data_IF_873752645720
#
_entry.id   IF_873752645720
#
_cell.length_a   1.000
_cell.length_b   1.000
_cell.length_c   1.000
_cell.angle_alpha   90.00
_cell.angle_beta   90.00
_cell.angle_gamma   90.00
#
_symmetry.space_group_name_H-M   'P 1'
#
loop_
_entity.id
_entity.type
_entity.pdbx_description
1 polymer ?
#
# COMPACT_ATOMS: atom_id res chain seq x y z
N UNK A 1 -17.75 -23.14 5.66
CA UNK A 1 -16.71 -21.78 6.12
C UNK A 1 -16.46 -20.88 5.46
N UNK A 2 -16.54 -19.73 5.60
CA UNK A 2 -15.66 -18.90 4.49
C UNK A 2 -14.26 -19.59 3.85
N UNK A 3 -14.26 -19.10 2.60
CA UNK A 3 -12.82 -19.25 1.74
C UNK A 3 -12.17 -18.36 2.23
N UNK A 4 -10.71 -18.47 2.34
CA UNK A 4 -9.88 -17.42 2.56
C UNK A 4 -8.89 -17.89 1.28
N UNK A 5 -8.23 -15.96 0.78
CA UNK A 5 -7.69 -16.00 -0.28
C UNK A 5 -6.61 -15.16 0.09
N UNK A 6 -5.46 -14.94 -0.49
CA UNK A 6 -4.43 -14.14 -0.68
C UNK A 6 -4.43 -13.45 -1.91
N UNK A 7 -3.85 -12.18 -1.88
CA UNK A 7 -2.92 -11.93 -3.15
C UNK A 7 -1.65 -11.38 -2.51
N UNK A 8 -0.43 -11.30 -3.31
CA UNK A 8 0.81 -10.58 -3.24
C UNK A 8 0.90 -9.18 -4.34
N UNK A 9 1.07 -8.18 -3.93
CA UNK A 9 1.19 -7.54 -4.95
C UNK A 9 2.44 -6.95 -4.88
N UNK A 10 3.71 -7.10 -6.00
CA UNK A 10 4.96 -6.28 -6.02
C UNK A 10 4.90 -4.62 -6.16
N UNK A 11 6.27 -4.23 -5.24
CA UNK A 11 6.60 -3.05 -5.73
C UNK A 11 6.40 -2.67 -7.47
N UNK A 12 6.58 -3.63 -8.49
CA UNK A 12 6.55 -3.50 -9.38
C UNK A 12 5.07 -3.04 -10.14
N UNK A 13 4.23 -3.36 -9.67
CA UNK A 13 2.96 -2.90 -9.83
C UNK A 13 2.47 -1.52 -9.52
N UNK A 14 3.62 -1.05 -8.45
CA UNK A 14 3.22 0.64 -8.31
C UNK A 14 3.68 1.29 -9.43
N UNK A 15 3.15 2.56 -9.83
CA UNK A 15 2.85 3.93 -10.38
C UNK A 15 2.94 5.11 -9.65
N UNK A 16 4.03 6.03 -10.25
CA UNK A 16 4.14 7.31 -9.19
C UNK A 16 2.96 8.25 -10.13
N UNK A 17 2.65 9.48 -9.13
CA UNK A 17 1.75 10.24 -9.31
C UNK A 17 2.59 11.62 -10.47
N UNK A 18 4.22 11.19 -10.42
CA UNK A 18 4.63 11.98 -11.18
C UNK A 18 5.98 11.66 -12.41
N UNK A 19 5.49 12.18 -13.79
CA UNK A 19 6.36 11.19 -14.71
C UNK A 19 7.63 11.82 -15.13
N UNK A 20 8.10 13.14 -14.13
CA UNK A 20 9.06 13.85 -13.65
C UNK A 20 10.21 13.78 -12.71
N UNK A 21 9.65 12.88 -11.66
CA UNK A 21 10.38 12.41 -10.34
C UNK A 21 10.70 10.77 -10.71
N UNK A 22 12.38 10.25 -11.30
CA UNK A 22 12.08 9.35 -11.02
C UNK A 22 12.22 8.12 -9.86
N UNK A 23 10.60 7.78 -9.77
CA UNK A 23 11.08 6.27 -8.37
C UNK A 23 12.04 5.46 -9.38
N UNK A 24 13.13 4.76 -8.94
CA UNK A 24 14.20 4.24 -9.46
C UNK A 24 13.56 2.95 -8.94
N UNK A 25 13.15 1.87 -9.71
CA UNK A 25 13.04 0.41 -9.17
C UNK A 25 14.66 -0.06 -9.27
N UNK A 26 15.34 -0.02 -8.23
CA UNK A 26 16.54 -0.64 -7.74
C UNK A 26 16.46 -1.51 -7.11
N UNK A 27 17.11 -3.08 -7.79
CA UNK A 27 17.62 -4.35 -7.34
C UNK A 27 16.48 -5.06 -6.51
N UNK A 28 15.63 -4.83 -6.22
CA UNK A 28 14.46 -5.15 -5.50
C UNK A 28 13.46 -4.68 -4.62
N UNK A 29 13.38 -3.39 -5.11
CA UNK A 29 12.30 -2.52 -4.06
C UNK A 29 11.74 -1.66 -4.92
N UNK A 30 11.08 -0.66 -4.23
CA UNK A 30 10.74 0.75 -4.69
C UNK A 30 11.26 2.06 -4.15
N UNK A 31 12.11 2.48 -4.24
CA UNK A 31 12.46 3.97 -3.43
C UNK A 31 12.19 5.12 -4.15
N UNK A 32 12.20 6.21 -3.14
CA UNK A 32 12.19 7.71 -3.53
C UNK A 32 13.15 8.24 -3.44
N UNK A 33 14.12 8.68 -4.46
CA UNK A 33 15.36 9.35 -4.33
C UNK A 33 15.21 10.94 -4.76
N UNK A 34 13.58 11.34 -4.65
CA UNK A 34 13.32 12.52 -5.07
C UNK A 34 13.62 13.47 -3.49
N UNK A 35 13.35 14.77 -3.23
CA UNK A 35 13.53 15.74 -1.89
C UNK A 35 12.03 15.72 -1.79
N UNK A 36 10.98 15.40 -2.18
CA UNK A 36 9.79 15.42 -1.37
C UNK A 36 8.86 13.71 -1.32
N UNK A 37 8.62 13.42 -0.34
CA UNK A 37 7.48 12.59 0.43
C UNK A 37 6.80 12.49 -1.23
N UNK A 38 6.71 10.97 -1.77
CA UNK A 38 6.20 10.84 -3.22
C UNK A 38 5.09 9.74 -3.15
N UNK A 39 3.83 9.77 -3.21
CA UNK A 39 3.00 9.02 -3.66
C UNK A 39 3.16 7.46 -4.73
N UNK A 40 3.06 6.32 -4.45
CA UNK A 40 3.32 5.72 -5.76
C UNK A 40 1.91 4.72 -5.54
N UNK A 41 0.96 4.23 -6.64
CA UNK A 41 -0.09 3.59 -6.43
C UNK A 41 -0.38 2.37 -7.31
N UNK A 42 -1.15 1.36 -6.91
CA UNK A 42 -0.99 0.03 -7.52
C UNK A 42 -2.21 -0.57 -7.44
N UNK A 43 -2.82 -0.82 -8.75
CA UNK A 43 -4.32 -1.21 -9.07
C UNK A 43 -4.63 -2.79 -8.10
N UNK A 44 -5.66 -2.88 -7.74
CA UNK A 44 -6.13 -4.07 -7.07
C UNK A 44 -7.07 -4.89 -7.50
N UNK A 45 -7.03 -6.41 -8.22
CA UNK A 45 -8.53 -6.98 -8.70
C UNK A 45 -8.26 -7.78 -7.73
N UNK A 46 -9.85 -7.58 -6.95
CA UNK A 46 -10.11 -8.87 -6.26
C UNK A 46 -11.65 -9.57 -7.17
N UNK A 47 -12.24 -10.41 -6.50
CA UNK A 47 -13.00 -11.42 -6.80
C UNK A 47 -14.40 -10.41 -6.09
N UNK A 48 -15.25 -10.32 -6.97
CA UNK A 48 -16.63 -9.42 -6.74
C UNK A 48 -17.40 -10.43 -5.90
N UNK A 49 -17.83 -8.98 -4.94
CA UNK A 49 -18.06 -10.02 -3.61
C UNK A 49 -17.45 -10.63 -2.41
N UNK A 50 -16.26 -10.78 -2.57
CA UNK A 50 -14.96 -10.80 -2.04
C UNK A 50 -15.19 -9.83 -0.75
N UNK A 51 -14.98 -10.36 0.78
CA UNK A 51 -14.52 -9.26 2.18
C UNK A 51 -12.87 -9.31 2.37
N UNK A 52 -12.39 -8.05 2.01
CA UNK A 52 -11.07 -8.00 2.20
C UNK A 52 -11.11 -7.87 3.93
N UNK A 53 -10.37 -8.79 4.93
CA UNK A 53 -9.65 -8.73 5.97
C UNK A 53 -8.48 -8.26 6.49
N UNK A 54 -7.63 -8.03 5.43
CA UNK A 54 -6.24 -7.45 6.17
C UNK A 54 -5.78 -7.21 4.73
N UNK A 55 -4.81 -6.12 5.11
CA UNK A 55 -3.46 -5.92 4.20
C UNK A 55 -2.12 -5.56 5.03
N UNK A 56 -0.86 -6.24 4.20
CA UNK A 56 0.12 -6.22 5.18
C UNK A 56 1.17 -5.42 4.25
N UNK A 57 2.11 -4.34 4.80
CA UNK A 57 2.86 -4.33 3.40
C UNK A 57 4.42 -4.76 4.38
N UNK A 58 5.35 -4.80 3.60
CA UNK A 58 6.78 -5.26 3.67
C UNK A 58 7.68 -4.18 2.94
N UNK A 59 8.41 -3.88 3.72
CA UNK A 59 8.97 -2.85 3.63
C UNK A 59 10.97 -2.79 4.58
N UNK A 60 11.63 -2.04 4.33
CA UNK A 60 12.83 -1.53 4.96
C UNK A 60 12.95 -0.26 5.18
N UNK A 61 13.04 0.14 6.50
CA UNK A 61 13.29 1.32 7.23
C UNK A 61 14.40 1.52 7.67
N UNK A 62 15.40 2.76 7.62
CA UNK A 62 16.70 2.72 8.58
C UNK A 62 16.92 3.87 9.05
N UNK A 63 15.53 5.18 9.05
CA UNK A 63 15.85 6.10 9.63
C UNK A 63 14.18 6.75 9.91
N UNK A 64 14.11 8.47 10.49
CA UNK A 64 13.17 8.56 11.32
C UNK A 64 11.98 8.97 10.65
N UNK A 65 12.00 9.27 9.52
CA UNK A 65 10.54 9.49 8.64
C UNK A 65 9.93 8.48 8.45
N UNK A 66 8.56 8.72 7.79
CA UNK A 66 7.52 6.78 7.82
C UNK A 66 6.75 7.08 6.56
N UNK A 67 7.02 6.16 6.14
CA UNK A 67 5.79 5.32 5.22
C UNK A 67 4.53 5.48 5.58
N UNK A 68 3.61 6.37 4.58
CA UNK A 68 2.54 5.80 5.28
C UNK A 68 1.60 4.79 4.03
N UNK A 69 0.65 4.00 4.42
CA UNK A 69 -0.12 3.12 3.56
C UNK A 69 -1.31 3.01 3.76
N UNK A 70 -2.07 3.11 2.58
CA UNK A 70 -3.30 3.05 2.03
C UNK A 70 -3.76 1.71 1.32
N UNK A 71 -4.59 1.26 1.94
CA UNK A 71 -5.88 0.52 0.73
C UNK A 71 -7.30 1.25 0.66
N UNK A 72 -6.94 1.74 -0.39
CA UNK A 72 -8.54 2.41 -1.06
C UNK A 72 -9.34 2.14 -1.94
N UNK A 73 -10.61 2.53 -2.33
CA UNK A 73 -11.44 2.37 -3.53
C UNK A 73 -11.94 3.66 -3.91
N UNK A 74 -12.09 3.76 -5.38
CA UNK A 74 -12.62 4.89 -5.71
C UNK A 74 -13.57 4.26 -6.75
N UNK A 75 -14.83 5.53 -6.72
CA UNK A 75 -15.99 5.51 -7.52
C UNK A 75 -15.39 6.19 -8.43
N UNK A 76 -15.99 6.19 -9.83
CA UNK A 76 -15.46 6.34 -11.53
C UNK A 76 -15.96 8.05 -11.53
N UNK A 77 -16.45 8.80 -10.25
CA UNK A 77 -16.46 9.70 -10.68
C UNK A 77 -16.46 10.71 -9.56
N UNK A 78 -16.03 10.34 -8.37
CA UNK A 78 -15.84 11.79 -7.22
C UNK A 78 -14.42 11.60 -6.24
N UNK A 79 -14.63 10.59 -5.78
CA UNK A 79 -13.61 10.33 -4.46
C UNK A 79 -12.83 8.88 -4.00
N UNK A 80 -11.83 9.22 -3.40
CA UNK A 80 -11.46 7.80 -2.67
C UNK A 80 -11.71 7.77 -1.33
N UNK A 81 -12.01 6.20 -0.78
CA UNK A 81 -12.75 6.15 0.39
C UNK A 81 -11.40 5.50 0.88
N UNK A 82 -11.20 5.65 1.84
CA UNK A 82 -9.98 4.83 3.07
C UNK A 82 -10.75 3.26 3.52
N UNK A 83 -10.23 2.32 2.79
CA UNK A 83 -10.43 0.93 3.13
C UNK A 83 -10.14 0.58 4.40
N UNK A 84 -8.75 1.18 4.49
CA UNK A 84 -7.50 1.37 5.11
C UNK A 84 -6.42 1.67 5.56
N UNK A 85 -6.15 2.04 6.82
CA UNK A 85 -4.79 3.28 6.81
C UNK A 85 -3.93 2.85 8.08
N UNK A 86 -2.01 2.79 7.84
CA UNK A 86 -1.93 2.98 8.79
C UNK A 86 -0.79 4.35 8.60
N UNK A 87 -1.26 5.49 9.09
CA UNK A 87 -0.73 6.52 9.49
C UNK A 87 -0.09 6.41 10.21
N UNK A 88 1.12 7.28 10.58
CA UNK A 88 2.15 7.60 11.16
C UNK A 88 2.65 6.36 11.94
N UNK A 89 3.19 5.43 10.91
CA UNK A 89 4.01 4.64 11.92
C UNK A 89 5.64 5.43 12.27
N UNK A 90 5.62 5.61 13.41
CA UNK A 90 7.29 5.58 13.97
C UNK A 90 8.14 4.29 13.11
N UNK A 91 9.02 4.96 12.34
CA UNK A 91 9.69 4.16 11.14
C UNK A 91 10.14 2.80 12.48
N UNK A 92 9.36 2.07 11.55
CA UNK A 92 9.18 1.15 13.04
C UNK A 92 10.34 0.72 14.15
N UNK A 93 9.62 0.78 15.22
CA UNK A 93 10.30 0.58 16.50
C UNK A 93 11.80 -0.55 16.13
N UNK A 94 11.15 -1.30 15.50
CA UNK A 94 12.93 -1.97 14.45
C UNK A 94 12.76 -1.47 13.43
N UNK A 95 14.46 -0.86 13.03
CA UNK A 95 15.16 -0.48 12.07
C UNK A 95 15.25 -2.03 11.28
N UNK A 96 15.16 -1.62 10.12
CA UNK A 96 15.35 -2.70 8.88
C UNK A 96 14.05 -3.06 8.03
N UNK A 97 14.65 -4.48 8.12
CA UNK A 97 13.06 -5.43 6.88
C UNK A 97 12.37 -5.53 8.00
N UNK A 98 11.11 -5.24 7.77
CA UNK A 98 9.95 -5.11 8.88
C UNK A 98 8.34 -5.42 7.89
N UNK A 99 7.60 -4.73 8.72
CA UNK A 99 6.01 -4.92 7.93
C UNK A 99 5.31 -4.24 8.93
N UNK A 100 4.16 -3.80 7.94
CA UNK A 100 2.92 -3.23 8.97
C UNK A 100 1.28 -3.66 8.36
N UNK A 101 0.77 -4.32 9.34
CA UNK A 101 -0.59 -4.47 9.17
C UNK A 101 -1.58 -3.36 9.03
N UNK A 102 -2.50 -2.92 8.24
CA UNK A 102 -3.34 -1.48 8.25
C UNK A 102 -4.57 -2.09 9.56
N UNK A 103 -4.61 -0.93 9.85
CA UNK A 103 -5.52 -0.96 11.27
C UNK A 103 -6.94 -1.29 10.79
N UNK A 104 -7.47 -1.65 10.94
CA UNK A 104 -9.25 -1.44 11.41
C UNK A 104 -10.20 -1.20 9.68
N UNK A 105 -10.01 -2.40 8.82
CA UNK A 105 -10.60 -2.59 8.03
C UNK A 105 -12.18 -1.80 7.96
N UNK A 106 -12.33 -0.86 7.33
CA UNK A 106 -13.73 -0.27 7.32
C UNK A 106 -15.02 -1.03 6.54
N UNK A 107 -15.44 -1.59 7.04
CA UNK A 107 -16.40 -2.90 6.69
C UNK A 107 -17.76 -2.23 6.03
N UNK A 108 -17.50 -1.25 5.48
CA UNK A 108 -18.65 0.32 4.60
C UNK A 108 -17.82 -0.45 2.87
N UNK A 109 -16.64 -0.75 3.31
CA UNK A 109 -15.95 -0.55 1.55
C UNK A 109 -14.80 -1.76 1.45
N UNK A 110 -15.35 -2.96 2.62
CA UNK A 110 -14.39 -4.00 2.66
C UNK A 110 -14.67 -4.81 1.91
N UNK A 111 -16.32 -5.16 1.39
CA UNK A 111 -16.89 -5.63 0.56
C UNK A 111 -16.74 -5.33 -0.89
N UNK A 112 -15.95 -6.03 -2.15
CA UNK A 112 -15.73 -6.09 -2.92
C UNK A 112 -16.95 -6.06 -4.18
N UNK A 113 -16.62 -4.59 -4.55
CA UNK A 113 -18.48 -4.44 -5.77
C UNK A 113 -17.61 -3.54 -6.74
N UNK A 114 -17.06 -4.70 -7.79
CA UNK A 114 -16.47 -4.38 -9.32
C UNK A 114 -17.34 -3.72 -10.13
N UNK A 115 -18.39 -3.59 -9.62
CA UNK A 115 -19.40 -2.69 -10.68
C UNK A 115 -19.92 -0.54 -10.17
N UNK A 116 -18.81 -0.91 -8.81
CA UNK A 116 -18.93 0.29 -8.40
C UNK A 116 -18.07 1.31 -8.14
N UNK A 117 -16.80 0.49 -7.69
CA UNK A 117 -15.62 1.00 -7.70
C UNK A 117 -14.47 -0.36 -7.73
N UNK A 118 -13.21 0.38 -8.30
CA UNK A 118 -12.24 0.47 -8.38
C UNK A 118 -11.03 0.37 -6.75
N UNK A 119 -10.09 -0.56 -6.63
CA UNK A 119 -9.53 -0.81 -5.82
C UNK A 119 -8.18 -0.73 -6.00
N UNK A 120 -7.37 -0.23 -5.08
CA UNK A 120 -6.06 0.16 -5.34
C UNK A 120 -5.82 0.37 -3.86
N UNK A 121 -4.13 -0.12 -3.95
CA UNK A 121 -3.04 0.79 -2.97
C UNK A 121 -2.54 2.12 -3.15
N UNK A 122 -2.15 3.01 -2.12
CA UNK A 122 -1.33 3.85 -1.99
C UNK A 122 0.02 3.61 -1.05
N UNK A 123 0.96 3.79 -1.33
CA UNK A 123 2.43 4.06 -0.53
C UNK A 123 2.65 5.22 -0.51
N UNK A 124 2.84 6.27 0.35
CA UNK A 124 3.43 7.34 0.13
C UNK A 124 5.13 7.30 0.57
N UNK A 125 6.37 7.30 0.23
CA UNK A 125 7.50 6.92 0.41
C UNK A 125 8.25 7.95 0.56
N UNK A 126 8.62 8.17 1.78
CA UNK A 126 9.44 9.34 2.36
C UNK A 126 10.59 9.69 1.05
N UNK A 127 10.90 10.98 1.44
CA UNK A 127 12.38 11.56 0.79
C UNK A 127 13.71 11.08 1.42
N UNK A 128 14.57 10.79 0.83
CA UNK A 128 15.66 10.44 1.85
C UNK A 128 16.79 12.35 2.15
N UNK A 129 16.57 12.76 2.76
CA UNK A 129 16.83 14.18 4.03
C UNK A 129 18.33 13.80 3.92
N UNK A 130 18.63 12.67 4.40
CA UNK A 130 20.54 12.35 4.67
C UNK A 130 20.26 11.38 3.31
N UNK A 131 22.16 11.49 2.98
CA UNK A 131 22.87 9.94 2.42
C UNK A 131 22.44 8.83 2.81
N UNK A 132 22.05 8.89 4.00
CA UNK A 132 21.69 7.48 4.79
C UNK A 132 20.57 6.96 4.86
N UNK A 133 19.60 7.62 4.55
CA UNK A 133 18.05 7.13 4.32
C UNK A 133 18.09 6.01 2.93
N UNK A 134 16.96 5.26 3.36
CA UNK A 134 17.24 4.11 2.75
C UNK A 134 15.96 3.50 2.97
N UNK A 135 14.85 3.60 2.20
CA UNK A 135 13.85 3.41 2.11
C UNK A 135 13.13 2.54 0.82
N UNK A 136 13.00 1.69 1.35
CA UNK A 136 12.28 0.44 0.12
C UNK A 136 10.80 -0.28 0.40
N UNK A 137 10.41 -0.39 -0.50
CA UNK A 137 8.91 -0.93 -0.85
C UNK A 137 9.29 -2.45 -1.02
N UNK A 138 8.93 -3.31 -1.04
CA UNK A 138 8.64 -4.81 -1.24
C UNK A 138 7.72 -5.39 -1.85
N UNK A 139 6.68 -5.62 -1.50
CA UNK A 139 5.04 -6.09 -1.92
C UNK A 139 4.24 -5.65 -0.76
N UNK A 140 2.72 -6.15 -1.17
CA UNK A 140 2.05 -6.08 0.02
C UNK A 140 0.91 -7.18 -0.05
N UNK A 141 0.57 -7.65 0.97
CA UNK A 141 -0.46 -8.70 0.89
C UNK A 141 -1.59 -8.62 1.12
N UNK A 142 -2.74 -9.29 0.44
CA UNK A 142 -3.97 -8.64 0.72
C UNK A 142 -4.63 -10.02 1.14
N UNK A 143 -5.58 -10.07 2.37
CA UNK A 143 -6.24 -11.30 2.17
C UNK A 143 -7.35 -10.60 2.58
N UNK A 144 -8.60 -12.21 2.03
CA UNK A 144 -9.81 -11.70 2.04
C UNK A 144 -10.41 -12.65 1.85
N UNK A 145 -12.04 -12.93 2.63
CA UNK A 145 -12.52 -14.12 2.60
C UNK A 145 -13.93 -14.16 1.36
N UNK A 146 -14.61 -14.89 1.34
CA UNK A 146 -15.74 -14.83 0.29
C UNK A 146 -16.82 -15.24 0.99
N UNK A 147 -18.26 -14.93 0.67
CA UNK A 147 -19.08 -15.54 1.84
C UNK A 147 -19.21 -16.77 1.14
N UNK A 148 -20.11 -17.73 2.12
CA UNK A 148 -19.80 -19.06 1.83
C UNK A 148 -21.16 -19.54 0.78
#
# INVERSE_FOLDING_TARGET
MPQTGNISVPFSAFVTKYDSNPMYHYDAGLLNYGDETMPAYAPLQLPQGATITNATFYFYDNDDDYFLFYLESGNMTDRWNIIGSKDNMPGSDTLGYTSVTLRSINPTYATVDNNNYYYFLEIQIPYSSSNSANYRFFYALIEYEFPP
#
